data_IF_223994385411
#
_entry.id   IF_223994385411
#
_cell.length_a   1.000
_cell.length_b   1.000
_cell.length_c   1.000
_cell.angle_alpha   90.00
_cell.angle_beta   90.00
_cell.angle_gamma   90.00
#
_symmetry.space_group_name_H-M   'P 1'
#
loop_
_entity.id
_entity.type
_entity.pdbx_description
1 polymer ?
#
# COMPACT_ATOMS: atom_id res chain seq x y z
N UNK A 1 -9.97 21.82 -0.07
CA UNK A 1 -11.16 21.11 -0.49
C UNK A 1 -11.47 20.07 -0.80
N UNK A 2 -10.56 18.89 0.14
CA UNK A 2 -10.39 17.77 0.25
C UNK A 2 -11.49 17.24 1.62
N UNK A 3 -11.75 18.36 2.40
CA UNK A 3 -12.22 18.03 3.73
C UNK A 3 -13.66 19.00 3.71
N UNK A 4 -14.39 18.95 3.08
CA UNK A 4 -15.92 19.54 3.04
C UNK A 4 -16.36 18.37 3.67
N UNK A 5 -16.44 18.78 5.20
CA UNK A 5 -17.62 18.19 6.24
C UNK A 5 -18.75 17.08 5.54
N UNK A 6 -19.83 17.97 4.35
CA UNK A 6 -20.43 17.20 3.38
C UNK A 6 -20.16 16.24 2.55
N UNK A 7 -18.88 16.03 1.95
CA UNK A 7 -18.45 14.76 0.89
C UNK A 7 -17.32 13.70 2.42
N UNK A 8 -17.59 13.98 3.16
CA UNK A 8 -17.43 13.12 4.49
C UNK A 8 -18.35 12.71 4.96
N UNK A 9 -19.70 12.93 5.37
CA UNK A 9 -20.71 12.32 5.40
C UNK A 9 -21.56 11.72 4.15
N UNK A 10 -21.08 11.99 2.95
CA UNK A 10 -21.57 11.42 1.79
C UNK A 10 -20.64 10.17 1.99
N UNK A 11 -19.47 9.92 2.03
CA UNK A 11 -18.84 8.88 2.05
C UNK A 11 -19.34 8.17 3.78
N UNK A 12 -19.87 8.43 4.68
CA UNK A 12 -20.47 7.91 5.54
C UNK A 12 -21.84 6.98 5.31
N UNK A 13 -22.22 7.77 4.41
CA UNK A 13 -23.68 6.87 4.00
C UNK A 13 -23.27 5.57 3.48
N UNK A 14 -22.83 5.35 2.93
CA UNK A 14 -22.18 3.88 2.08
C UNK A 14 -21.50 2.95 3.46
N UNK A 15 -21.20 3.64 4.13
CA UNK A 15 -20.54 2.08 5.03
C UNK A 15 -21.56 1.15 5.83
N UNK A 16 -22.84 1.80 5.75
CA UNK A 16 -23.83 1.04 6.32
C UNK A 16 -24.48 0.22 5.23
N UNK A 17 -24.28 0.11 4.02
CA UNK A 17 -24.34 -0.89 2.95
C UNK A 17 -24.38 -2.18 3.28
N UNK A 18 -25.28 -3.27 2.90
CA UNK A 18 -25.57 -4.83 2.81
C UNK A 18 -24.40 -5.23 2.48
N UNK A 19 -23.87 -4.84 1.38
CA UNK A 19 -22.68 -5.18 0.64
C UNK A 19 -21.69 -4.53 0.29
N UNK A 20 -21.23 -3.39 1.31
CA UNK A 20 -20.19 -3.08 1.94
C UNK A 20 -18.91 -3.55 1.78
N UNK A 21 -17.87 -3.12 0.83
CA UNK A 21 -16.62 -3.56 1.17
C UNK A 21 -15.59 -2.91 1.38
N UNK A 22 -14.56 -2.94 2.47
CA UNK A 22 -13.72 -2.31 3.26
C UNK A 22 -12.36 -3.23 2.06
N UNK A 23 -11.76 -1.93 1.39
CA UNK A 23 -10.64 -2.16 0.73
C UNK A 23 -9.11 -1.34 1.69
N UNK A 24 -8.76 -2.77 2.52
CA UNK A 24 -7.81 -2.07 3.68
C UNK A 24 -6.43 -2.68 3.12
N UNK A 25 -5.50 -2.00 3.27
CA UNK A 25 -3.91 -2.80 2.79
C UNK A 25 -2.56 -1.68 2.80
N UNK A 26 -1.87 -1.70 3.12
CA UNK A 26 -0.84 -0.87 2.93
C UNK A 26 -0.25 -0.23 2.02
N UNK A 27 -0.38 0.75 1.71
CA UNK A 27 0.07 1.69 0.62
C UNK A 27 1.17 1.11 -0.66
N UNK A 28 0.43 1.14 -1.72
CA UNK A 28 1.40 0.47 -2.89
C UNK A 28 1.51 -1.07 -3.07
N UNK A 29 0.20 -1.63 -3.19
CA UNK A 29 0.49 -2.74 -3.20
C UNK A 29 -0.54 -3.09 -4.39
N UNK A 30 -0.83 -2.02 -5.18
CA UNK A 30 -2.00 -2.06 -6.77
C UNK A 30 -3.73 -2.40 -6.25
N UNK A 31 -3.69 -1.95 -5.41
CA UNK A 31 -5.34 -1.76 -5.06
C UNK A 31 -6.31 -0.78 -5.92
N UNK A 32 -5.60 0.47 -6.66
CA UNK A 32 -6.65 1.25 -7.23
C UNK A 32 -7.40 0.38 -8.23
N UNK A 33 -7.26 -0.91 -9.06
CA UNK A 33 -7.56 -1.18 -9.87
C UNK A 33 -9.17 -1.90 -9.20
N UNK A 34 -8.59 -2.40 -7.86
CA UNK A 34 -10.01 -3.15 -7.21
C UNK A 34 -10.92 -1.69 -6.76
N UNK A 35 -10.53 -0.89 -6.35
CA UNK A 35 -11.37 0.45 -6.06
C UNK A 35 -12.06 1.19 -7.78
N UNK A 36 -11.34 1.25 -8.87
CA UNK A 36 -12.27 1.28 -9.71
C UNK A 36 -12.98 0.56 -10.26
N UNK A 37 -12.72 -1.36 -10.21
CA UNK A 37 -13.62 -2.01 -10.71
C UNK A 37 -14.61 -2.06 -9.74
N UNK A 38 -14.61 -1.76 -8.14
CA UNK A 38 -16.01 -1.68 -7.47
C UNK A 38 -17.01 -0.63 -7.34
N UNK A 39 -15.85 0.42 -8.19
CA UNK A 39 -16.93 1.64 -8.39
C UNK A 39 -17.71 1.46 -9.71
N UNK A 40 -16.97 0.74 -10.66
CA UNK A 40 -17.83 0.16 -11.68
C UNK A 40 -18.36 -0.15 -12.13
N UNK A 41 -18.87 -1.39 -10.62
CA UNK A 41 -19.77 -2.32 -10.37
C UNK A 41 -20.87 -1.74 -9.50
N UNK A 42 -20.65 -0.38 -9.08
CA UNK A 42 -22.03 0.10 -8.03
C UNK A 42 -21.40 -0.15 -6.70
N UNK A 43 -20.41 -1.00 -6.51
CA UNK A 43 -19.98 -1.67 -5.33
C UNK A 43 -20.18 -0.22 -3.99
N UNK A 44 -20.89 -0.20 -2.92
CA UNK A 44 -20.40 0.33 -2.04
C UNK A 44 -19.01 -0.01 -1.62
N UNK A 45 -17.80 1.17 -1.26
CA UNK A 45 -16.85 0.49 -0.88
C UNK A 45 -15.86 1.55 -0.40
N UNK A 46 -14.93 1.53 0.42
CA UNK A 46 -13.55 2.58 1.44
C UNK A 46 -12.68 2.05 1.47
N UNK A 47 -11.77 2.57 -0.09
CA UNK A 47 -10.40 2.43 0.31
C UNK A 47 -9.38 3.50 1.11
N UNK A 48 -8.67 2.31 2.36
CA UNK A 48 -8.19 3.10 3.62
C UNK A 48 -6.64 2.08 3.67
N UNK A 49 -5.84 3.01 3.87
CA UNK A 49 -4.78 2.38 4.31
C UNK A 49 -4.21 2.36 6.06
N UNK A 50 -5.09 3.32 6.53
CA UNK A 50 -4.60 3.12 7.85
C UNK A 50 -6.28 4.34 8.56
N UNK A 51 -6.08 3.13 9.72
CA UNK A 51 -7.97 4.64 10.82
C UNK A 51 -6.53 5.91 11.52
N UNK A 52 -5.37 5.51 11.91
CA UNK A 52 -4.76 6.81 12.65
C UNK A 52 -4.46 7.63 12.07
N UNK A 53 -3.98 8.21 11.08
CA UNK A 53 -3.21 8.93 10.73
C UNK A 53 -2.95 9.12 8.97
N UNK A 54 -2.56 10.09 8.76
CA UNK A 54 -1.97 10.33 6.84
C UNK A 54 -0.57 9.17 7.26
N UNK A 55 -0.48 8.38 6.56
CA UNK A 55 0.66 7.35 6.45
C UNK A 55 1.90 7.47 6.25
N UNK A 56 2.15 8.79 5.76
CA UNK A 56 3.22 9.16 5.79
C UNK A 56 4.34 9.84 7.18
N UNK A 57 3.39 9.56 8.20
CA UNK A 57 3.97 10.28 9.48
C UNK A 57 4.21 8.64 10.13
N UNK A 58 4.07 7.62 9.79
CA UNK A 58 4.51 6.50 9.95
C UNK A 58 5.45 6.04 9.31
N UNK A 59 5.32 5.80 8.13
CA UNK A 59 6.57 5.73 6.84
C UNK A 59 7.62 6.15 6.65
N UNK A 60 7.77 7.16 7.35
CA UNK A 60 8.89 8.39 6.76
C UNK A 60 9.44 9.10 8.95
N UNK A 61 11.03 8.66 9.16
CA UNK A 61 11.50 8.91 10.43
C UNK A 61 12.00 10.50 10.53
N UNK A 62 12.03 10.96 9.03
CA UNK A 62 12.07 12.36 9.31
C UNK A 62 10.55 13.32 9.16
N UNK A 63 9.81 12.79 10.09
CA UNK A 63 8.39 13.48 10.67
C UNK A 63 8.58 14.65 10.77
N UNK A 64 9.70 15.63 10.64
CA UNK A 64 9.37 17.06 10.81
C UNK A 64 9.41 17.74 9.09
N UNK A 65 9.89 17.34 8.21
CA UNK A 65 8.93 17.08 6.80
C UNK A 65 7.96 16.98 6.29
N UNK A 66 7.09 15.52 6.57
CA UNK A 66 6.49 15.07 6.66
C UNK A 66 4.99 16.21 7.19
N UNK A 67 5.74 16.93 8.34
CA UNK A 67 4.53 17.97 9.14
C UNK A 67 4.41 19.09 7.99
N UNK A 68 5.38 19.59 7.51
CA UNK A 68 4.92 20.94 5.96
C UNK A 68 4.40 20.59 5.14
N UNK A 69 3.83 19.27 4.73
CA UNK A 69 2.48 19.16 4.31
C UNK A 69 1.28 19.07 4.94
N UNK A 70 1.09 19.46 5.95
CA UNK A 70 -0.25 18.93 6.54
C UNK A 70 -0.31 19.71 7.35
N UNK A 71 -1.46 20.55 7.65
CA UNK A 71 -1.93 21.69 8.52
C UNK A 71 -2.64 21.08 9.38
N UNK A 72 -2.02 21.17 10.76
CA UNK A 72 -2.27 20.79 11.98
C UNK A 72 -4.22 20.29 12.34
N UNK A 73 -5.02 21.53 12.17
CA UNK A 73 -5.91 21.50 12.32
C UNK A 73 -6.94 20.62 11.37
N UNK A 74 -6.56 20.46 10.10
CA UNK A 74 -7.00 19.71 9.10
C UNK A 74 -6.83 18.43 9.24
N UNK A 75 -5.71 18.21 10.27
CA UNK A 75 -4.98 16.60 10.04
C UNK A 75 -6.00 15.96 11.48
N UNK A 76 -5.95 16.97 12.58
CA UNK A 76 -6.93 16.37 13.74
C UNK A 76 -8.19 16.31 13.23
N UNK A 77 -8.82 16.92 12.90
CA UNK A 77 -10.40 17.20 12.10
C UNK A 77 -10.17 15.81 11.62
N UNK A 78 -9.22 15.32 10.11
CA UNK A 78 -9.11 14.08 9.77
C UNK A 78 -9.16 12.72 10.86
N UNK A 79 -7.96 12.93 11.69
CA UNK A 79 -8.01 11.69 12.44
C UNK A 79 -9.30 11.59 13.15
N UNK A 80 -10.08 12.29 13.53
CA UNK A 80 -12.00 11.98 14.05
C UNK A 80 -12.22 11.55 13.45
N UNK A 81 -12.21 11.83 11.76
CA UNK A 81 -12.94 11.01 11.43
C UNK A 81 -12.67 9.60 10.75
N UNK A 82 -11.53 9.27 10.74
CA UNK A 82 -10.59 8.03 10.50
C UNK A 82 -11.24 7.09 12.22
N UNK A 83 -11.31 8.01 13.01
CA UNK A 83 -12.00 7.23 14.16
C UNK A 83 -13.38 6.66 14.20
N UNK A 84 -14.01 7.99 13.91
CA UNK A 84 -15.69 7.36 13.53
C UNK A 84 -15.26 6.59 13.15
N UNK A 85 -15.25 6.52 11.60
CA UNK A 85 -15.18 5.57 10.28
C UNK A 85 -14.83 3.89 10.93
N UNK A 86 -13.45 4.18 11.98
CA UNK A 86 -13.30 2.60 12.50
C UNK A 86 -14.15 2.01 13.24
N UNK A 87 -14.88 3.41 14.14
CA UNK A 87 -15.94 2.45 15.22
C UNK A 87 -16.98 2.08 14.32
N UNK A 88 -17.88 2.40 13.33
CA UNK A 88 -18.87 2.28 12.61
C UNK A 88 -18.23 1.26 12.05
N UNK A 89 -17.67 0.69 11.67
CA UNK A 89 -16.65 -0.55 10.81
C UNK A 89 -16.73 -1.81 11.91
N UNK A 90 -16.24 -1.21 13.07
CA UNK A 90 -15.87 -2.23 13.72
C UNK A 90 -17.56 -2.78 14.70
N UNK A 91 -17.88 -1.77 14.63
CA UNK A 91 -19.80 -2.61 14.87
C UNK A 91 -20.80 -3.35 14.00
N UNK A 92 -20.25 -3.19 12.82
CA UNK A 92 -20.64 -4.41 11.34
C UNK A 92 -21.12 -5.70 12.00
N UNK A 93 -22.09 -6.02 11.71
CA UNK A 93 -22.43 -7.77 12.13
C UNK A 93 -21.80 -8.23 10.96
N UNK A 94 -21.41 -7.78 9.53
CA UNK A 94 -21.01 -8.59 8.80
C UNK A 94 -19.94 -7.52 7.82
N UNK A 95 -18.82 -7.78 7.52
CA UNK A 95 -17.62 -6.82 6.67
C UNK A 95 -16.82 -7.98 5.99
N UNK A 96 -16.94 -7.52 4.75
CA UNK A 96 -16.11 -7.76 3.75
C UNK A 96 -14.99 -7.18 3.84
N UNK A 97 -13.58 -7.60 3.26
CA UNK A 97 -12.60 -7.10 3.50
C UNK A 97 -11.42 -7.16 2.78
N UNK A 98 -11.08 -7.11 1.80
CA UNK A 98 -10.18 -6.88 0.61
C UNK A 98 -8.35 -6.29 1.27
N UNK A 99 -8.19 -7.39 1.11
CA UNK A 99 -6.41 -7.02 1.45
C UNK A 99 -5.52 -7.22 0.28
N UNK A 100 -4.19 -6.74 0.46
CA UNK A 100 -3.06 -7.16 -0.48
C UNK A 100 -1.87 -6.80 0.24
N UNK A 101 -0.94 -7.77 -0.45
CA UNK A 101 0.47 -7.87 -0.34
C UNK A 101 1.10 -7.70 -1.32
N UNK A 102 2.48 -6.98 -1.47
CA UNK A 102 3.09 -7.59 -2.63
C UNK A 102 4.32 -7.72 -2.44
N UNK A 103 5.76 -7.82 -3.39
CA UNK A 103 7.11 -8.01 -3.18
C UNK A 103 7.31 -6.87 -2.49
N UNK A 104 8.07 -6.79 -1.25
CA UNK A 104 8.19 -5.91 -0.27
C UNK A 104 9.33 -4.59 -0.96
N UNK A 105 10.35 -5.45 -2.01
CA UNK A 105 11.49 -4.07 -2.79
C UNK A 105 10.27 -3.29 -4.00
N UNK A 106 9.48 -3.89 -4.07
CA UNK A 106 9.00 -3.24 -5.16
C UNK A 106 7.82 -2.25 -4.52
N UNK A 107 7.07 -2.59 -2.92
CA UNK A 107 6.65 -1.91 -2.41
C UNK A 107 6.90 -0.38 -1.64
N UNK A 108 8.01 -0.75 -1.51
CA UNK A 108 9.07 0.07 -0.52
C UNK A 108 9.90 1.05 -1.92
N UNK A 109 10.27 0.93 -2.43
CA UNK A 109 10.31 1.52 -3.89
C UNK A 109 9.27 2.30 -4.57
N UNK A 110 8.26 1.45 -4.94
CA UNK A 110 6.98 2.50 -5.31
C UNK A 110 6.42 3.49 -4.43
N UNK A 111 6.69 3.14 -3.15
CA UNK A 111 6.09 4.17 -2.28
C UNK A 111 6.82 5.36 -1.87
N UNK A 112 8.37 4.97 -2.12
CA UNK A 112 9.65 6.30 -1.71
C UNK A 112 9.38 7.50 -3.01
N UNK A 113 9.34 6.75 -3.94
CA UNK A 113 9.06 7.55 -5.26
C UNK A 113 7.71 7.79 -5.40
N UNK A 114 6.57 7.41 -4.97
CA UNK A 114 5.35 8.01 -4.32
C UNK A 114 5.07 9.55 -4.25
N UNK A 115 6.01 9.72 -2.85
CA UNK A 115 6.19 10.75 -2.17
C UNK A 115 7.35 11.43 -2.09
N UNK A 116 8.17 11.40 -3.62
CA UNK A 116 9.36 11.86 -4.21
C UNK A 116 9.40 13.49 -3.30
N UNK A 117 8.70 14.07 -3.50
CA UNK A 117 8.83 15.33 -3.02
C UNK A 117 8.59 15.98 -1.72
N UNK A 118 8.75 14.54 -0.62
CA UNK A 118 8.90 14.84 0.55
C UNK A 118 10.63 14.72 0.72
N UNK A 119 11.00 13.97 0.13
CA UNK A 119 12.45 14.31 -0.13
C UNK A 119 13.24 15.04 -0.26
N UNK A 120 12.86 15.99 -1.31
CA UNK A 120 13.48 17.07 -1.86
C UNK A 120 13.31 18.29 -0.94
N UNK A 121 12.75 17.96 0.18
CA UNK A 121 12.68 19.59 1.31
C UNK A 121 13.49 19.89 1.93
N UNK A 122 14.66 19.16 2.64
CA UNK A 122 15.63 19.11 2.93
C UNK A 122 16.75 19.30 1.64
N UNK A 123 16.76 19.21 0.29
CA UNK A 123 17.28 19.24 -0.42
C UNK A 123 17.28 20.49 -1.11
N UNK A 124 15.98 21.20 -1.06
CA UNK A 124 16.36 22.69 -1.13
C UNK A 124 16.77 23.75 -0.83
N UNK A 125 17.83 23.28 0.28
CA UNK A 125 18.71 24.09 0.60
C UNK A 125 20.36 24.17 0.48
N UNK A 126 20.06 22.84 -0.90
CA UNK A 126 21.67 22.84 -1.36
C UNK A 126 21.13 22.56 -2.95
N UNK A 127 21.87 23.65 -3.78
CA UNK A 127 21.59 23.70 -5.09
C UNK A 127 21.69 22.56 -6.14
N UNK A 128 22.98 22.09 -5.48
CA UNK A 128 23.77 21.32 -6.51
C UNK A 128 22.80 20.15 -6.35
N UNK A 129 21.72 19.50 -5.81
CA UNK A 129 20.77 18.47 -5.56
C UNK A 129 19.55 19.06 -6.92
N UNK A 130 19.60 19.88 -7.40
CA UNK A 130 18.65 20.50 -8.57
C UNK A 130 18.92 20.44 -9.60
N UNK A 131 20.76 20.60 -9.94
CA UNK A 131 21.32 20.71 -11.10
C UNK A 131 22.49 20.00 -11.67
N UNK A 132 22.48 18.68 -10.98
CA UNK A 132 23.35 17.53 -11.37
C UNK A 132 22.31 16.03 -10.73
N UNK A 133 22.85 15.34 -11.80
CA UNK A 133 21.92 14.31 -11.51
C UNK A 133 22.45 13.09 -10.20
N UNK A 134 23.89 13.11 -10.39
CA UNK A 134 24.58 12.43 -9.89
C UNK A 134 24.71 12.66 -7.84
N UNK A 135 24.45 13.79 -7.94
CA UNK A 135 23.88 14.06 -6.47
C UNK A 135 22.96 14.14 -6.02
N UNK A 136 21.94 14.20 -6.99
CA UNK A 136 20.40 14.20 -6.98
C UNK A 136 20.18 12.49 -6.17
N UNK A 137 21.31 11.93 -7.37
CA UNK A 137 21.17 10.26 -6.89
C UNK A 137 21.43 10.06 -5.45
N UNK A 138 23.17 10.84 -5.38
CA UNK A 138 23.48 10.29 -4.32
C UNK A 138 22.41 10.41 -2.90
N UNK A 139 22.31 11.75 -3.05
CA UNK A 139 20.63 12.43 -1.91
C UNK A 139 19.74 11.35 -1.98
N UNK A 140 19.79 11.17 -2.90
CA UNK A 140 17.91 9.99 -2.84
C UNK A 140 18.44 8.58 -2.36
N UNK A 141 19.63 8.25 -2.49
CA UNK A 141 20.18 6.92 -2.10
C UNK A 141 19.96 6.78 -0.53
N UNK A 142 20.80 7.98 0.14
CA UNK A 142 20.84 8.24 1.39
C UNK A 142 19.25 8.74 2.16
N UNK A 143 18.27 9.55 1.63
CA UNK A 143 16.89 9.65 1.57
C UNK A 143 16.00 7.94 1.50
N UNK A 144 16.49 7.34 1.03
CA UNK A 144 16.02 5.67 0.66
C UNK A 144 16.70 4.58 1.86
N UNK A 145 17.67 5.23 1.97
CA UNK A 145 18.03 4.20 3.02
C UNK A 145 18.15 4.55 4.50
N UNK A 146 17.84 5.48 5.21
CA UNK A 146 17.45 6.69 6.42
C UNK A 146 16.33 6.74 6.77
N UNK A 147 15.43 7.34 5.51
CA UNK A 147 13.82 8.06 6.13
C UNK A 147 13.33 7.51 5.88
N UNK A 148 12.86 6.39 4.62
CA UNK A 148 11.89 5.58 4.95
C UNK A 148 11.64 4.18 5.90
N UNK A 149 10.93 4.05 6.72
CA UNK A 149 10.51 3.18 7.50
C UNK A 149 9.99 1.90 6.89
N UNK A 150 11.18 0.90 6.76
CA UNK A 150 10.75 -0.21 5.56
C UNK A 150 10.06 -1.00 6.77
N UNK A 151 10.31 -1.17 7.73
CA UNK A 151 9.44 -1.88 8.54
C UNK A 151 7.47 -1.61 8.85
N UNK A 152 7.41 -0.59 8.37
CA UNK A 152 6.09 -0.39 8.08
C UNK A 152 5.40 -1.10 7.06
N UNK A 153 6.10 -1.52 6.26
CA UNK A 153 5.25 -2.64 5.43
C UNK A 153 5.00 -3.86 6.26
N UNK A 154 6.12 -4.55 6.41
CA UNK A 154 6.20 -6.09 6.86
C UNK A 154 5.12 -6.07 8.54
N UNK A 155 4.79 -4.44 9.44
CA UNK A 155 4.18 -4.75 10.92
C UNK A 155 3.37 -4.34 9.96
N UNK A 156 2.48 -4.03 8.84
CA UNK A 156 1.29 -2.92 8.99
C UNK A 156 0.15 -4.30 9.50
N UNK A 157 -0.21 -5.58 8.83
CA UNK A 157 -1.10 -6.16 8.92
C UNK A 157 -1.24 -6.64 11.01
N UNK A 158 -0.49 -6.54 11.63
CA UNK A 158 -0.02 -6.87 13.17
C UNK A 158 -1.07 -5.18 13.50
N UNK A 159 -0.18 -4.19 12.79
CA UNK A 159 -0.87 -2.63 13.19
C UNK A 159 -1.73 -2.46 12.49
N UNK A 160 -2.65 -2.92 11.84
CA UNK A 160 -3.66 -2.37 11.52
C UNK A 160 -4.66 -3.75 11.11
N UNK A 161 -4.82 -4.65 10.48
CA UNK A 161 -5.81 -5.41 10.56
C UNK A 161 -6.21 -5.72 11.81
N UNK A 162 -5.17 -6.58 12.15
CA UNK A 162 -4.65 -7.17 13.82
C UNK A 162 -5.18 -6.78 15.25
N UNK A 163 -4.90 -5.39 15.06
CA UNK A 163 -5.46 -4.63 16.08
C UNK A 163 -6.93 -3.63 15.70
N UNK A 164 -7.26 -3.75 14.83
CA UNK A 164 -8.75 -3.18 14.41
C UNK A 164 -9.26 -3.95 13.98
N UNK A 165 -9.40 -5.38 13.78
CA UNK A 165 -10.27 -6.39 13.73
C UNK A 165 -10.51 -7.27 13.83
N UNK A 166 -9.26 -7.74 14.91
CA UNK A 166 -8.81 -9.11 15.65
C UNK A 166 -8.54 -9.50 14.90
N UNK A 167 -7.71 -9.61 13.47
CA UNK A 167 -7.45 -10.95 12.41
C UNK A 167 -6.16 -10.62 12.04
N UNK A 168 -4.93 -11.77 12.73
CA UNK A 168 -3.69 -12.60 12.55
C UNK A 168 -3.50 -12.75 11.39
N UNK A 169 -3.14 -12.51 10.27
CA UNK A 169 -3.20 -13.24 8.94
C UNK A 169 -1.91 -14.59 9.33
N UNK A 170 -1.22 -14.13 10.86
CA UNK A 170 -0.04 -15.21 11.01
C UNK A 170 -0.84 -16.36 11.26
N UNK A 171 -1.96 -16.75 11.87
CA UNK A 171 -2.27 -17.70 12.67
C UNK A 171 -3.47 -18.71 11.25
N UNK A 172 -3.43 -17.85 10.24
CA UNK A 172 -4.59 -18.19 9.36
C UNK A 172 -3.50 -19.59 8.19
N UNK A 173 -3.99 -20.26 7.73
CA UNK A 173 -3.36 -21.52 6.97
C UNK A 173 -3.36 -21.23 5.78
N UNK A 174 -1.95 -20.43 4.87
CA UNK A 174 -1.99 -20.44 3.97
C UNK A 174 -1.12 -21.20 3.03
N UNK A 175 -1.46 -21.59 1.81
CA UNK A 175 -0.91 -22.18 0.85
C UNK A 175 -0.19 -21.26 -0.15
N UNK A 176 0.92 -20.97 0.61
CA UNK A 176 2.05 -20.33 -0.40
C UNK A 176 2.43 -20.17 -2.02
N UNK A 177 1.18 -21.39 -2.39
CA UNK A 177 1.28 -21.21 -4.02
C UNK A 177 -0.02 -20.13 -4.62
N UNK A 178 -1.80 -20.39 -3.84
CA UNK A 178 -1.88 -19.79 -4.24
C UNK A 178 -1.57 -17.96 -4.41
N UNK A 179 -2.91 -17.65 -5.38
CA UNK A 179 -2.79 -16.05 -5.21
C UNK A 179 -3.22 -15.22 -4.45
N UNK A 180 -4.89 -16.02 -3.79
CA UNK A 180 -4.95 -15.24 -2.87
C UNK A 180 -5.41 -16.24 -2.19
N UNK A 181 -6.00 -15.83 -0.80
CA UNK A 181 -6.58 -16.08 0.49
C UNK A 181 -7.62 -16.20 1.05
N UNK A 182 -8.41 -16.55 1.50
CA UNK A 182 -9.41 -16.20 2.17
C UNK A 182 -9.67 -16.96 3.70
N UNK A 183 -10.53 -16.25 4.08
CA UNK A 183 -10.27 -16.56 5.56
C UNK A 183 -11.34 -15.81 6.19
N UNK A 184 -12.54 -15.97 7.42
CA UNK A 184 -13.78 -15.81 8.22
C UNK A 184 -13.31 -15.59 9.31
N UNK A 185 -13.03 -14.12 10.00
CA UNK A 185 -12.35 -14.01 11.60
C UNK A 185 -14.00 -13.11 12.10
N UNK A 186 -14.91 -13.38 13.28
CA UNK A 186 -15.81 -12.86 13.72
C UNK A 186 -17.00 -11.92 12.87
N UNK A 187 -17.31 -12.96 11.82
CA UNK A 187 -18.23 -12.37 10.96
C UNK A 187 -17.31 -11.35 10.12
N UNK A 188 -16.01 -11.32 10.01
CA UNK A 188 -15.59 -10.58 9.21
C UNK A 188 -14.76 -11.82 7.77
N UNK A 189 -15.38 -11.55 6.64
CA UNK A 189 -15.03 -12.17 5.30
C UNK A 189 -13.76 -11.26 4.90
N UNK A 190 -12.51 -12.00 4.55
CA UNK A 190 -11.18 -11.78 4.07
C UNK A 190 -10.55 -12.46 3.05
N UNK A 191 -10.90 -11.25 1.79
CA UNK A 191 -9.44 -11.73 0.85
C UNK A 191 -8.57 -11.27 0.91
N UNK A 192 -7.62 -11.77 1.09
CA UNK A 192 -5.67 -11.30 1.26
C UNK A 192 -5.09 -11.95 -0.52
N UNK A 193 -4.86 -11.04 -1.38
CA UNK A 193 -4.39 -11.38 -2.82
C UNK A 193 -2.90 -10.33 -2.97
N UNK A 194 -2.30 -11.45 -3.71
CA UNK A 194 -1.00 -11.33 -3.96
C UNK A 194 -1.11 -10.31 -4.96
N UNK A 195 -0.64 -9.11 -4.96
CA UNK A 195 -0.49 -8.40 -6.07
C UNK A 195 0.01 -8.58 -6.98
N UNK A 196 0.97 -9.76 -7.62
CA UNK A 196 1.69 -9.88 -8.60
C UNK A 196 0.99 -11.07 -9.13
N UNK A 197 -0.55 -11.22 -8.43
CA UNK A 197 -1.40 -11.98 -9.74
C UNK A 197 -3.18 -11.38 -10.01
N UNK A 198 -2.62 -10.18 -9.71
CA UNK A 198 -3.66 -9.52 -10.28
C UNK A 198 -4.64 -9.44 -11.27
N UNK A 199 -4.00 -9.56 -12.53
CA UNK A 199 -4.58 -10.27 -13.55
C UNK A 199 -5.29 -11.43 -13.69
N UNK A 200 -5.03 -12.16 -12.57
CA UNK A 200 -5.64 -13.33 -12.98
C UNK A 200 -6.67 -13.29 -11.88
N UNK A 201 -7.68 -12.61 -11.31
CA UNK A 201 -8.31 -12.97 -9.75
C UNK A 201 -9.66 -12.57 -10.47
N UNK A 202 -10.20 -12.36 -11.49
CA UNK A 202 -11.73 -11.95 -11.47
C UNK A 202 -12.25 -13.42 -11.03
N UNK A 203 -12.32 -14.51 -11.12
CA UNK A 203 -12.67 -15.95 -10.84
C UNK A 203 -13.08 -15.54 -9.01
N UNK A 204 -11.55 -15.53 -8.06
CA UNK A 204 -11.61 -15.23 -6.75
C UNK A 204 -12.74 -14.14 -6.41
N UNK A 205 -12.28 -12.75 -6.76
CA UNK A 205 -13.12 -11.86 -6.53
C UNK A 205 -14.58 -11.71 -6.98
N UNK A 206 -15.03 -12.49 -8.14
CA UNK A 206 -16.44 -12.75 -8.32
C UNK A 206 -17.02 -13.98 -7.59
N UNK A 207 -16.75 -14.82 -6.74
CA UNK A 207 -17.24 -15.29 -5.76
C UNK A 207 -17.52 -14.83 -4.12
N UNK A 208 -16.19 -14.18 -4.37
CA UNK A 208 -16.07 -13.49 -2.68
C UNK A 208 -16.83 -12.21 -2.60
N UNK A 209 -17.08 -11.23 -3.51
CA UNK A 209 -18.43 -10.54 -3.77
C UNK A 209 -19.46 -11.05 -3.93
N UNK A 210 -19.79 -12.14 -4.41
CA UNK A 210 -21.25 -12.94 -4.79
C UNK A 210 -21.75 -12.17 -6.13
N UNK A 211 -20.84 -11.54 -7.36
CA UNK A 211 -21.61 -11.44 -8.21
C UNK A 211 -20.72 -11.86 -9.20
N UNK A 212 -21.84 -12.11 -10.75
CA UNK A 212 -21.65 -13.00 -11.61
C UNK A 212 -20.55 -11.72 -12.88
N UNK A 213 -19.45 -12.81 -13.28
CA UNK A 213 -18.93 -11.98 -14.21
C UNK A 213 -18.18 -10.45 -13.60
N UNK A 214 -17.17 -10.39 -12.15
CA UNK A 214 -16.78 -9.19 -12.16
C UNK A 214 -15.32 -9.32 -12.75
N UNK A 215 -15.15 -8.24 -13.50
CA UNK A 215 -13.94 -8.23 -14.25
C UNK A 215 -12.92 -6.74 -13.58
N UNK A 216 -12.20 -7.45 -13.46
CA UNK A 216 -10.95 -6.84 -12.80
C UNK A 216 -10.40 -5.59 -14.01
N UNK A 217 -10.84 -4.06 -14.13
CA UNK A 217 -9.97 -3.50 -14.74
C UNK A 217 -8.71 -2.57 -14.30
N UNK A 218 -7.68 -2.85 -15.14
CA UNK A 218 -6.73 -1.89 -14.93
C UNK A 218 -6.52 -0.75 -14.88
N UNK A 219 -6.43 0.07 -14.05
CA UNK A 219 -5.72 1.56 -13.75
C UNK A 219 -4.39 1.85 -13.95
N UNK A 220 -4.02 2.42 -15.05
CA UNK A 220 -2.78 2.76 -15.57
C UNK A 220 -2.48 3.83 -15.16
N UNK A 221 -1.78 4.19 -14.10
CA UNK A 221 -1.72 5.29 -13.29
C UNK A 221 0.09 5.74 -13.24
N UNK A 222 0.70 4.40 -13.66
CA UNK A 222 2.35 4.66 -13.49
C UNK A 222 3.03 5.45 -14.72
N UNK A 223 2.69 5.36 -16.31
CA UNK A 223 2.92 5.52 -17.53
C UNK A 223 3.58 7.14 -17.65
N UNK A 224 2.92 8.11 -16.65
CA UNK A 224 3.10 9.73 -17.23
C UNK A 224 3.63 10.52 -15.77
N UNK A 225 4.43 9.75 -14.94
CA UNK A 225 5.07 10.32 -13.49
C UNK A 225 5.79 11.91 -14.01
N UNK A 226 6.09 12.83 -13.42
CA UNK A 226 7.17 13.65 -13.51
C UNK A 226 8.66 13.15 -12.84
N UNK A 227 8.34 11.99 -12.28
CA UNK A 227 9.76 11.40 -11.40
C UNK A 227 10.60 9.97 -12.40
N UNK A 228 9.68 9.86 -13.54
CA UNK A 228 10.19 8.42 -14.56
C UNK A 228 11.86 8.75 -14.84
N UNK A 229 12.26 9.51 -15.26
CA UNK A 229 13.59 9.73 -15.29
C UNK A 229 14.10 9.25 -14.20
N UNK A 230 14.33 10.10 -13.19
CA UNK A 230 15.24 9.32 -11.90
C UNK A 230 14.83 8.87 -11.41
N UNK A 231 13.48 8.19 -11.38
CA UNK A 231 13.64 6.29 -10.96
C UNK A 231 14.13 5.27 -11.63
N UNK A 232 13.89 5.81 -13.20
CA UNK A 232 14.79 4.54 -13.91
C UNK A 232 16.32 4.92 -13.65
N UNK A 233 16.94 6.16 -13.52
CA UNK A 233 18.37 5.96 -12.92
C UNK A 233 18.87 5.52 -11.84
N UNK A 234 17.42 5.67 -11.11
CA UNK A 234 17.79 5.44 -9.18
C UNK A 234 17.89 3.63 -9.56
N UNK A 235 16.64 3.43 -10.31
CA UNK A 235 17.02 1.48 -10.27
C UNK A 235 17.63 0.94 -11.06
N UNK A 236 18.62 1.49 -11.78
CA UNK A 236 19.66 1.09 -12.58
C UNK A 236 21.19 0.97 -11.36
N UNK A 237 20.89 1.72 -10.60
CA UNK A 237 22.56 1.82 -9.94
C UNK A 237 21.90 1.77 -8.76
N UNK A 238 20.80 1.89 -7.83
CA UNK A 238 21.04 1.04 -6.00
C UNK A 238 20.75 -0.03 -6.26
N UNK A 239 21.60 -0.64 -5.41
CA UNK A 239 22.19 -2.17 -4.76
C UNK A 239 20.70 -2.56 -4.24
N UNK A 240 20.15 -3.12 -4.48
CA UNK A 240 18.77 -3.66 -4.35
C UNK A 240 18.88 -5.34 -2.98
N UNK A 241 19.94 -5.47 -3.36
CA UNK A 241 20.36 -6.96 -2.45
C UNK A 241 20.50 -6.67 -1.32
N UNK A 242 20.71 -5.40 -0.44
CA UNK A 242 20.68 -4.88 0.76
C UNK A 242 19.23 -4.94 1.44
N UNK A 243 18.05 -5.12 0.36
CA UNK A 243 16.90 -5.19 1.09
C UNK A 243 16.19 -6.67 0.86
N UNK A 244 17.08 -7.54 0.85
CA UNK A 244 16.93 -9.04 0.78
C UNK A 244 16.03 -9.34 1.68
N UNK A 245 16.69 -9.13 3.34
CA UNK A 245 16.18 -9.44 4.72
C UNK A 245 14.85 -9.34 4.57
N UNK A 246 14.62 -8.34 3.85
CA UNK A 246 12.62 -8.33 3.87
C UNK A 246 12.02 -9.60 3.70
N UNK A 247 12.38 -10.21 2.68
CA UNK A 247 12.14 -11.60 1.64
C UNK A 247 12.30 -12.83 3.28
N UNK A 248 12.77 -12.66 4.22
CA UNK A 248 13.13 -13.79 5.58
C UNK A 248 12.20 -12.97 6.58
N UNK A 249 11.60 -12.00 6.30
CA UNK A 249 10.87 -11.31 7.36
C UNK A 249 9.05 -11.87 7.50
N UNK A 250 8.79 -12.47 8.75
CA UNK A 250 7.75 -13.48 8.82
C UNK A 250 6.43 -13.06 7.72
N UNK A 251 5.96 -11.93 7.46
CA UNK A 251 4.98 -11.85 6.60
C UNK A 251 5.29 -12.45 5.22
N UNK A 252 6.19 -12.37 4.52
CA UNK A 252 6.81 -12.44 3.04
C UNK A 252 7.19 -13.88 3.36
N UNK A 253 7.60 -14.57 4.26
CA UNK A 253 7.99 -16.17 4.54
C UNK A 253 6.39 -16.97 4.54
N UNK A 254 5.07 -16.21 5.42
CA UNK A 254 3.93 -16.60 5.30
C UNK A 254 3.48 -16.85 4.19
N UNK A 255 3.66 -15.79 3.50
CA UNK A 255 2.23 -15.54 2.52
C UNK A 255 2.94 -15.76 1.37
N UNK A 256 4.67 -16.29 0.97
CA UNK A 256 5.07 -16.13 -0.49
C UNK A 256 5.90 -17.45 -0.61
N UNK A 257 6.35 -18.14 -1.74
CA UNK A 257 6.57 -19.55 -1.34
C UNK A 257 8.47 -18.77 -2.04
N UNK A 258 9.01 -19.89 -1.36
CA UNK A 258 10.71 -19.95 -1.96
C UNK A 258 10.72 -19.52 -3.20
N UNK A 259 10.26 -20.18 -4.12
CA UNK A 259 10.42 -19.65 -5.65
C UNK A 259 10.07 -18.53 -6.04
N UNK A 260 8.91 -17.91 -5.62
CA UNK A 260 8.40 -16.78 -5.62
C UNK A 260 9.34 -15.32 -5.41
N UNK A 261 9.89 -16.02 -3.79
CA UNK A 261 10.84 -15.09 -3.38
C UNK A 261 12.23 -14.91 -4.15
N UNK A 262 12.60 -16.36 -4.64
CA UNK A 262 14.08 -16.65 -5.95
C UNK A 262 13.62 -15.16 -7.24
N UNK A 263 12.67 -15.46 -7.42
CA UNK A 263 11.99 -15.05 -8.09
C UNK A 263 11.91 -13.68 -8.50
N UNK A 264 11.75 -12.57 -6.75
CA UNK A 264 11.49 -11.48 -6.66
C UNK A 264 13.49 -11.34 -6.42
N UNK A 265 14.39 -12.03 -5.98
CA UNK A 265 15.14 -11.64 -5.94
C UNK A 265 16.42 -11.57 -7.21
N UNK A 266 16.14 -12.31 -8.37
CA UNK A 266 16.64 -12.85 -9.22
C UNK A 266 16.16 -11.32 -10.49
N UNK A 267 14.98 -11.06 -10.03
CA UNK A 267 14.51 -9.66 -11.17
C UNK A 267 14.85 -8.50 -10.35
N UNK A 268 15.31 -8.48 -9.27
CA UNK A 268 15.95 -7.18 -8.73
C UNK A 268 17.33 -7.31 -9.28
N UNK A 269 18.38 -7.87 -8.94
CA UNK A 269 19.29 -7.95 -9.43
C UNK A 269 19.44 -7.99 -11.34
N UNK A 270 18.79 -8.80 -11.75
CA UNK A 270 18.81 -8.31 -13.15
C UNK A 270 18.37 -6.77 -13.68
N UNK A 271 18.00 -6.08 -12.69
CA UNK A 271 17.52 -4.75 -12.57
C UNK A 271 18.65 -3.92 -12.73
N UNK A 272 19.83 -4.36 -12.27
CA UNK A 272 21.06 -4.01 -11.67
C UNK A 272 22.17 -4.10 -12.96
N UNK A 273 21.74 -5.23 -13.77
CA UNK A 273 22.83 -5.82 -14.80
C UNK A 273 22.68 -5.39 -16.02
N UNK A 274 21.45 -4.50 -16.49
CA UNK A 274 21.67 -3.66 -17.51
C UNK A 274 22.10 -2.65 -17.09
N UNK A 275 23.80 -2.62 -16.93
CA UNK A 275 24.48 -1.57 -16.01
C UNK A 275 25.80 -2.09 -16.51
N UNK A 276 25.85 -3.08 -16.99
CA UNK A 276 27.51 -3.41 -17.62
C UNK A 276 27.24 -3.41 -18.91
#
# INVERSE_FOLDING_TARGET
MKYSIRRQLEKNKYLNDENFVLVYQMGKVGSSSIEHSLNLNNIPSYHIHTFDDHEEFHMYHNTHDVKKFFEPTKRFAYRMVLKHRRHLLQKRDNLKIITLVRDPVATVLSRFFQDLHIQFIEGKKNESIHKDMNETYLHLEHCFDNHINKSYFSNWFDNELKRNFNIDIFTEETDCSQPSFRFTHNNRDVLLVKCESLSNLNNELSEFLQIDDFELKNSNEAKNKWYSNIYTYFKKRYDFSKLFYMYDLPLYRHLYSAQEIDQFKNKWLTAMEGTR
#
